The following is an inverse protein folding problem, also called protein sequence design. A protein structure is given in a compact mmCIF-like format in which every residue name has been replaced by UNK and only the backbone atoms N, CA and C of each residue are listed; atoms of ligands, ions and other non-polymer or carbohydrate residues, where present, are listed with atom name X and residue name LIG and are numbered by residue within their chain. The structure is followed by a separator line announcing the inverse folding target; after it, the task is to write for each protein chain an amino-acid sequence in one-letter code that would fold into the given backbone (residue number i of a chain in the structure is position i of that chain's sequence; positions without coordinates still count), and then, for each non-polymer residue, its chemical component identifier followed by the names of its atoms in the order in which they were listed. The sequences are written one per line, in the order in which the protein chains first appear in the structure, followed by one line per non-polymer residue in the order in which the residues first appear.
data_IF_011619550670
#
_entry.id   IF_011619550670
#
_cell.length_a   1.000
_cell.length_b   1.000
_cell.length_c   1.000
_cell.angle_alpha   90.00
_cell.angle_beta   90.00
_cell.angle_gamma   90.00
#
_symmetry.space_group_name_H-M   'P 1'
#
loop_
_entity.id
_entity.type
_entity.pdbx_description
1 polymer ?
#
# COMPACT_ATOMS: atom_id res chain seq x y z
N UNK A 1 32.09 -16.80 -5.74
CA UNK A 1 31.21 -18.34 -5.51
C UNK A 1 30.73 -18.87 -6.82
N UNK A 2 31.14 -19.42 -7.57
CA UNK A 2 30.34 -20.13 -8.67
C UNK A 2 29.20 -20.33 -8.10
N UNK A 3 27.62 -19.59 -8.37
CA UNK A 3 26.52 -20.29 -7.67
C UNK A 3 26.16 -21.49 -8.86
N UNK A 4 26.07 -22.30 -8.36
CA UNK A 4 25.69 -23.77 -9.19
C UNK A 4 24.07 -23.45 -9.14
N UNK A 5 23.56 -23.69 -10.24
CA UNK A 5 22.35 -23.24 -10.63
C UNK A 5 20.93 -24.65 -10.15
N UNK A 6 20.39 -24.34 -9.01
CA UNK A 6 19.84 -25.13 -8.15
C UNK A 6 18.44 -25.61 -8.97
N UNK A 7 18.32 -26.82 -8.67
CA UNK A 7 16.91 -27.65 -9.40
C UNK A 7 15.91 -26.80 -8.95
N UNK A 8 14.29 -26.86 -9.01
CA UNK A 8 13.35 -26.33 -8.34
C UNK A 8 13.35 -27.24 -7.10
N UNK A 9 13.54 -28.57 -7.28
CA UNK A 9 13.51 -29.27 -6.10
C UNK A 9 14.23 -28.93 -4.75
N UNK A 10 15.58 -28.78 -5.15
CA UNK A 10 16.48 -28.15 -4.37
C UNK A 10 16.36 -26.59 -4.17
N UNK A 11 16.01 -25.98 -4.25
CA UNK A 11 15.46 -24.56 -4.09
C UNK A 11 14.39 -24.36 -3.19
N UNK A 12 12.93 -25.46 -3.79
CA UNK A 12 12.20 -25.36 -2.86
C UNK A 12 12.47 -25.94 -1.29
N UNK A 13 13.31 -27.08 -1.00
CA UNK A 13 13.64 -27.51 -0.30
C UNK A 13 14.35 -27.19 0.99
N UNK A 14 15.70 -26.05 -0.15
CA UNK A 14 15.94 -24.68 0.95
C UNK A 14 15.39 -24.00 1.77
N UNK A 15 14.14 -23.15 0.76
CA UNK A 15 13.03 -22.59 1.29
C UNK A 15 12.39 -23.33 2.11
N UNK A 16 11.70 -24.62 2.01
CA UNK A 16 11.84 -25.30 3.40
C UNK A 16 11.97 -25.22 4.64
N UNK A 17 13.27 -25.69 4.06
CA UNK A 17 14.11 -26.20 5.64
C UNK A 17 14.31 -24.57 6.61
N UNK A 18 14.65 -23.50 5.85
CA UNK A 18 14.81 -21.98 6.50
C UNK A 18 14.15 -21.15 6.35
N UNK A 19 13.31 -21.37 5.44
CA UNK A 19 12.23 -20.23 5.46
C UNK A 19 11.20 -19.97 6.77
N UNK A 20 10.44 -18.77 6.96
CA UNK A 20 9.95 -19.25 8.07
C UNK A 20 7.90 -19.40 7.87
N UNK A 21 7.57 -19.74 6.60
CA UNK A 21 6.55 -20.38 5.81
C UNK A 21 5.43 -19.81 6.13
N UNK A 22 5.17 -18.41 5.87
CA UNK A 22 4.29 -17.41 6.33
C UNK A 22 3.37 -17.23 5.00
N UNK A 23 3.96 -18.04 3.74
CA UNK A 23 3.33 -17.87 2.78
C UNK A 23 3.31 -19.59 2.32
N UNK A 24 1.90 -20.46 1.30
CA UNK A 24 2.26 -21.79 0.53
C UNK A 24 2.45 -21.30 -0.98
N UNK A 25 4.00 -21.16 -1.57
CA UNK A 25 4.05 -20.62 -2.69
C UNK A 25 3.81 -22.07 -3.31
N UNK A 26 3.16 -21.27 -4.74
CA UNK A 26 2.88 -22.72 -5.86
C UNK A 26 4.15 -23.27 -6.29
N UNK A 27 4.40 -24.12 -6.38
CA UNK A 27 5.80 -25.44 -6.69
C UNK A 27 6.69 -24.97 -8.06
N UNK A 28 6.77 -23.03 -8.31
CA UNK A 28 7.32 -23.03 -9.53
C UNK A 28 8.36 -22.01 -8.99
N UNK A 29 9.55 -22.39 -9.06
CA UNK A 29 10.96 -21.56 -9.24
C UNK A 29 11.06 -20.66 -10.30
N UNK A 30 11.19 -19.75 -10.43
CA UNK A 30 11.09 -18.48 -11.15
C UNK A 30 12.84 -17.99 -10.98
N UNK A 31 13.02 -17.81 -12.24
CA UNK A 31 14.63 -17.21 -12.23
C UNK A 31 14.91 -16.16 -13.04
N UNK A 32 13.80 -15.97 -14.06
CA UNK A 32 14.13 -15.27 -14.82
C UNK A 32 13.17 -14.22 -15.33
N UNK A 33 13.16 -12.90 -15.74
CA UNK A 33 11.86 -12.16 -16.04
C UNK A 33 12.57 -11.04 -17.61
N UNK A 34 11.04 -10.94 -18.56
CA UNK A 34 11.06 -9.96 -19.31
C UNK A 34 10.16 -9.95 -19.95
N UNK A 35 9.41 -8.86 -19.91
CA UNK A 35 8.50 -7.77 -20.12
C UNK A 35 7.38 -8.48 -19.05
N UNK A 36 6.31 -9.25 -20.10
CA UNK A 36 5.34 -10.30 -19.58
C UNK A 36 5.90 -11.54 -18.76
N UNK A 37 6.38 -11.87 -19.58
CA UNK A 37 7.25 -13.45 -19.45
C UNK A 37 8.17 -13.31 -18.51
N UNK A 38 7.89 -14.57 -17.53
CA UNK A 38 9.09 -15.39 -16.79
C UNK A 38 9.42 -16.75 -16.82
N UNK A 39 10.74 -17.41 -16.33
CA UNK A 39 10.79 -18.54 -16.88
C UNK A 39 11.46 -19.14 -15.29
N UNK A 40 11.09 -20.79 -15.48
CA UNK A 40 11.61 -21.28 -13.87
C UNK A 40 13.26 -21.85 -14.36
N UNK A 41 13.73 -22.14 -13.48
CA UNK A 41 15.28 -23.08 -13.49
C UNK A 41 15.83 -23.61 -14.32
N UNK A 42 14.08 -24.69 -14.80
CA UNK A 42 13.83 -25.40 -15.82
C UNK A 42 14.11 -25.01 -17.29
N UNK A 43 13.91 -23.54 -17.36
CA UNK A 43 13.39 -22.86 -18.68
C UNK A 43 12.28 -22.58 -19.74
N UNK A 44 11.50 -23.28 -18.81
CA UNK A 44 9.83 -23.49 -19.17
C UNK A 44 9.52 -22.04 -19.22
N UNK A 45 8.99 -21.13 -19.87
CA UNK A 45 8.30 -20.15 -20.12
C UNK A 45 6.75 -19.89 -19.46
N UNK A 46 6.61 -18.86 -18.81
CA UNK A 46 5.36 -18.28 -18.74
C UNK A 46 4.66 -16.81 -18.83
N UNK A 47 3.74 -17.07 -18.58
CA UNK A 47 2.67 -15.57 -18.86
C UNK A 47 3.14 -15.17 -17.49
N UNK A 48 2.97 -13.72 -16.83
CA UNK A 48 2.73 -12.95 -15.33
C UNK A 48 1.76 -12.28 -15.32
N UNK A 49 0.80 -12.96 -15.13
CA UNK A 49 -0.19 -12.34 -14.65
C UNK A 49 -0.73 -11.94 -13.40
N UNK A 50 0.30 -12.00 -12.57
CA UNK A 50 -0.06 -11.44 -11.04
C UNK A 50 1.01 -10.26 -10.89
N UNK A 51 1.89 -9.80 -11.51
CA UNK A 51 2.72 -9.14 -11.70
C UNK A 51 3.36 -8.41 -10.30
N UNK A 52 3.23 -9.43 -9.40
CA UNK A 52 3.88 -8.90 -8.44
C UNK A 52 2.81 -7.91 -7.27
N UNK A 53 1.40 -8.14 -7.71
CA UNK A 53 0.14 -7.62 -7.25
C UNK A 53 0.24 -6.05 -8.14
N UNK A 54 0.30 -5.75 -9.18
CA UNK A 54 0.64 -4.97 -9.78
C UNK A 54 2.25 -4.05 -9.81
N UNK A 55 2.91 -4.36 -8.85
CA UNK A 55 4.02 -3.69 -8.97
C UNK A 55 5.25 -4.11 -9.69
N UNK A 56 5.03 -4.55 -10.99
CA UNK A 56 5.52 -5.05 -12.16
C UNK A 56 4.87 -4.38 -13.26
N UNK A 57 3.98 -4.14 -13.01
CA UNK A 57 2.96 -2.90 -13.86
C UNK A 57 3.66 -3.11 -15.44
N UNK A 58 5.03 -2.41 -15.18
CA UNK A 58 6.24 -2.14 -16.99
C UNK A 58 6.96 -3.03 -17.45
N UNK A 59 6.43 -4.33 -16.65
CA UNK A 59 7.28 -5.33 -17.55
C UNK A 59 8.42 -5.49 -16.33
N UNK A 60 8.59 -6.98 -16.20
CA UNK A 60 10.18 -7.49 -15.85
C UNK A 60 11.33 -6.72 -16.61
N UNK A 61 12.38 -6.19 -16.04
CA UNK A 61 13.56 -5.85 -16.27
C UNK A 61 13.18 -4.96 -17.36
N UNK A 62 12.69 -4.33 -17.18
CA UNK A 62 12.54 -3.16 -18.46
C UNK A 62 13.81 -2.13 -18.60
N UNK A 63 13.97 -1.90 -19.82
CA UNK A 63 15.29 -1.63 -19.72
C UNK A 63 15.45 -0.22 -19.41
N UNK A 64 14.83 0.79 -20.21
CA UNK A 64 14.87 2.41 -19.16
C UNK A 64 15.07 2.05 -17.76
N UNK A 65 14.56 1.47 -16.89
CA UNK A 65 14.62 1.36 -15.34
C UNK A 65 15.44 0.81 -15.20
N UNK A 66 15.79 -0.38 -15.34
CA UNK A 66 17.52 -1.11 -14.97
C UNK A 66 18.48 -0.10 -15.43
N UNK A 67 18.43 0.68 -16.60
CA UNK A 67 19.57 1.80 -17.09
C UNK A 67 19.63 2.39 -15.57
N UNK A 68 18.63 3.69 -15.58
CA UNK A 68 18.45 4.31 -14.38
C UNK A 68 19.10 3.72 -13.28
N UNK A 69 18.60 2.54 -12.87
CA UNK A 69 18.86 2.04 -11.75
C UNK A 69 20.42 2.16 -11.70
N UNK A 70 20.80 1.02 -12.53
CA UNK A 70 22.55 1.09 -12.95
C UNK A 70 23.40 2.27 -12.80
N UNK A 71 22.94 3.19 -13.31
CA UNK A 71 23.65 4.42 -13.61
C UNK A 71 23.58 5.05 -12.13
N UNK A 72 22.54 4.46 -11.24
CA UNK A 72 22.55 5.84 -10.54
C UNK A 72 23.19 4.67 -9.04
N UNK A 73 23.12 3.52 -9.33
CA UNK A 73 23.82 2.70 -8.31
C UNK A 73 25.27 2.50 -8.16
N UNK A 74 25.89 2.93 -9.29
CA UNK A 74 27.21 3.18 -9.70
C UNK A 74 27.78 4.87 -9.70
N UNK A 75 27.06 5.23 -8.92
CA UNK A 75 26.99 7.03 -8.88
C UNK A 75 27.03 7.27 -6.62
N UNK A 76 25.93 7.06 -6.39
CA UNK A 76 25.57 6.79 -5.15
C UNK A 76 24.36 6.02 -4.75
N UNK A 77 24.32 5.08 -3.98
CA UNK A 77 23.68 4.29 -3.50
C UNK A 77 22.67 4.53 -2.16
N UNK A 78 22.85 5.49 -1.60
CA UNK A 78 22.50 5.60 -0.45
C UNK A 78 22.75 6.49 0.67
N UNK A 79 22.09 7.30 0.58
CA UNK A 79 22.50 9.08 1.58
C UNK A 79 21.60 9.02 2.40
N UNK A 80 21.58 9.69 4.28
CA UNK A 80 20.60 9.35 5.23
C UNK A 80 20.06 11.14 4.82
N UNK A 81 18.87 10.89 5.53
CA UNK A 81 18.26 12.33 5.21
C UNK A 81 18.52 13.07 5.78
N UNK A 82 19.72 13.39 6.28
CA UNK A 82 20.52 14.28 7.16
C UNK A 82 21.37 15.31 6.56
N UNK A 83 21.17 15.00 5.02
CA UNK A 83 22.02 15.27 3.67
C UNK A 83 21.05 15.49 2.61
N UNK A 84 21.22 16.78 2.17
CA UNK A 84 20.26 16.82 0.98
C UNK A 84 20.94 15.81 -0.06
N UNK A 85 20.42 15.70 -1.44
CA UNK A 85 20.72 14.79 -2.61
C UNK A 85 20.35 15.35 -4.07
N UNK A 86 20.53 15.14 -4.82
CA UNK A 86 20.73 15.85 -5.91
C UNK A 86 19.42 15.50 -6.92
N UNK A 87 18.46 13.70 -6.47
CA UNK A 87 17.86 13.49 -6.92
C UNK A 87 16.09 13.37 -6.57
N UNK A 88 16.20 13.70 -4.78
CA UNK A 88 14.97 13.59 -4.36
C UNK A 88 14.07 15.06 -4.39
N UNK A 89 14.94 15.85 -4.49
CA UNK A 89 13.89 17.07 -4.55
C UNK A 89 13.97 17.35 -6.35
N UNK A 90 14.26 16.93 -7.07
CA UNK A 90 13.85 16.40 -8.50
C UNK A 90 12.43 15.78 -8.56
N UNK A 91 12.86 14.68 -7.96
CA UNK A 91 11.43 13.60 -8.03
C UNK A 91 10.02 14.45 -7.35
N UNK A 92 10.48 14.86 -5.86
CA UNK A 92 9.57 15.76 -5.23
C UNK A 92 8.78 16.99 -6.48
N UNK A 93 9.10 17.71 -6.45
CA UNK A 93 9.15 18.96 -7.69
C UNK A 93 8.10 17.41 -8.81
N UNK A 94 8.43 16.80 -8.82
CA UNK A 94 7.98 15.94 -10.74
C UNK A 94 6.50 15.30 -10.00
N UNK A 95 6.74 14.63 -9.28
CA UNK A 95 5.76 13.79 -8.58
C UNK A 95 4.08 14.93 -7.95
N UNK A 96 4.84 15.99 -7.45
CA UNK A 96 3.56 17.15 -6.75
C UNK A 96 3.02 17.84 -8.09
N UNK A 97 3.86 18.37 -8.67
CA UNK A 97 3.06 19.00 -10.18
C UNK A 97 2.33 17.82 -10.88
N UNK A 98 2.99 16.33 -10.99
CA UNK A 98 1.98 15.89 -12.23
C UNK A 98 0.69 15.34 -11.20
N UNK A 99 0.81 14.89 -10.34
CA UNK A 99 -0.93 14.85 -9.00
C UNK A 99 -1.49 15.87 -8.71
N UNK A 100 -0.76 16.95 -9.00
CA UNK A 100 -1.48 18.03 -8.27
C UNK A 100 -1.83 17.94 -6.82
N UNK A 101 -0.60 17.69 -5.61
CA UNK A 101 -0.45 18.25 -4.82
C UNK A 101 0.45 19.08 -4.42
N UNK A 102 0.34 19.63 -3.04
CA UNK A 102 1.56 20.55 -2.69
C UNK A 102 2.91 19.71 -2.27
N UNK A 103 2.41 18.87 -1.75
CA UNK A 103 3.67 17.99 -0.46
C UNK A 103 3.88 16.37 -1.06
N UNK A 104 4.58 15.91 -1.01
CA UNK A 104 4.93 14.31 -1.33
C UNK A 104 6.09 14.11 0.06
N UNK A 105 5.72 12.94 0.73
CA UNK A 105 6.30 12.19 1.87
C UNK A 105 6.63 11.06 1.25
N UNK A 106 7.76 10.71 0.55
CA UNK A 106 8.37 9.19 -0.19
C UNK A 106 8.68 7.89 1.65
N UNK A 107 8.12 7.23 1.46
CA UNK A 107 8.29 5.95 2.37
C UNK A 107 8.24 4.67 1.07
N UNK A 108 8.84 3.85 1.79
CA UNK A 108 9.94 2.35 1.40
C UNK A 108 8.71 1.66 0.89
N UNK A 109 7.79 1.24 1.33
CA UNK A 109 6.48 0.09 1.33
C UNK A 109 5.29 1.18 1.57
N UNK A 110 3.94 0.14 0.86
CA UNK A 110 2.94 0.72 1.32
C UNK A 110 2.49 0.88 2.33
N UNK A 111 2.69 0.10 3.38
CA UNK A 111 2.89 -0.41 4.68
C UNK A 111 3.01 1.07 5.54
N UNK A 112 4.19 1.22 5.27
CA UNK A 112 4.75 2.52 6.03
C UNK A 112 4.29 3.79 5.46
N UNK A 113 3.87 3.87 4.08
CA UNK A 113 3.24 4.63 3.78
C UNK A 113 1.30 5.09 4.30
N UNK A 114 0.91 4.02 4.91
CA UNK A 114 -0.65 3.87 5.53
C UNK A 114 -0.34 4.31 7.12
N UNK A 115 0.51 3.80 7.16
CA UNK A 115 0.76 3.87 8.79
C UNK A 115 1.27 5.52 9.00
N UNK A 116 1.90 5.88 7.96
CA UNK A 116 2.43 7.46 8.22
C UNK A 116 0.88 8.51 7.96
N UNK A 117 0.53 7.98 7.07
CA UNK A 117 -1.22 8.21 6.87
C UNK A 117 -1.94 8.64 8.51
N UNK A 118 -1.96 7.77 8.85
CA UNK A 118 -2.35 7.55 10.04
C UNK A 118 -2.22 8.05 10.86
N UNK A 119 -0.99 8.41 10.85
CA UNK A 119 -0.10 9.34 12.12
C UNK A 119 -0.59 10.92 11.68
N UNK A 120 -0.60 11.03 10.26
CA UNK A 120 -0.61 12.95 10.00
C UNK A 120 -2.44 12.90 10.18
N UNK A 121 -3.11 12.41 9.69
CA UNK A 121 -4.35 12.50 10.15
C UNK A 121 -4.55 12.26 11.53
N UNK A 122 -4.02 11.92 12.40
CA UNK A 122 -4.45 11.85 13.96
C UNK A 122 -3.73 12.98 14.37
N UNK A 123 -2.68 13.52 13.98
CA UNK A 123 -1.76 14.43 14.27
C UNK A 123 -2.59 16.06 14.25
N UNK A 124 -2.79 16.13 12.85
CA UNK A 124 -3.83 16.89 12.34
C UNK A 124 -5.22 17.39 12.70
N UNK A 125 -5.95 15.86 13.77
CA UNK A 125 -7.15 16.29 13.68
C UNK A 125 -6.62 17.11 15.31
N UNK A 126 -5.99 16.16 16.27
CA UNK A 126 -5.50 16.89 17.47
C UNK A 126 -4.95 18.33 17.45
N UNK A 127 -4.07 18.89 16.22
CA UNK A 127 -3.70 20.12 16.30
C UNK A 127 -4.60 21.12 15.76
N UNK A 128 -5.29 20.65 14.42
CA UNK A 128 -6.04 21.99 13.32
C UNK A 128 -7.28 21.06 13.64
N UNK A 129 -8.20 20.28 13.67
CA UNK A 129 -9.43 20.46 14.24
C UNK A 129 -9.97 20.45 15.97
N UNK A 130 -9.08 20.24 16.71
CA UNK A 130 -8.86 20.57 18.21
C UNK A 130 -9.70 18.99 19.26
N UNK A 131 -9.72 18.16 18.14
CA UNK A 131 -10.28 16.41 18.36
C UNK A 131 -9.41 16.35 19.58
N UNK A 132 -9.78 15.91 21.13
CA UNK A 132 -8.99 16.12 22.17
C UNK A 132 -8.19 14.86 21.95
N UNK A 133 -6.97 14.95 22.98
CA UNK A 133 -5.99 13.91 23.18
C UNK A 133 -6.41 12.13 22.58
N UNK A 134 -6.14 11.33 22.01
CA UNK A 134 -6.55 10.09 22.11
C UNK A 134 -8.02 9.67 21.76
N UNK A 135 -8.51 11.10 21.15
CA UNK A 135 -10.18 10.47 20.83
C UNK A 135 -10.30 10.51 19.39
N UNK A 136 -9.22 10.46 18.95
CA UNK A 136 -9.33 10.88 17.20
C UNK A 136 -9.55 9.44 16.72
N UNK A 137 -10.72 9.29 15.85
CA UNK A 137 -11.42 7.98 14.80
C UNK A 137 -11.35 8.52 13.43
N UNK A 138 -10.43 7.21 12.77
CA UNK A 138 -10.43 7.09 11.40
C UNK A 138 -11.21 6.10 10.73
N UNK A 139 -12.21 6.14 9.69
CA UNK A 139 -13.16 5.49 9.32
C UNK A 139 -12.69 4.49 7.90
N UNK A 140 -12.90 3.66 8.37
CA UNK A 140 -12.27 2.61 7.30
C UNK A 140 -13.54 1.85 6.17
N UNK A 141 -13.20 0.87 5.49
CA UNK A 141 -14.25 -0.02 5.04
C UNK A 141 -14.14 -1.04 5.24
N UNK A 142 -14.97 -2.12 5.22
CA UNK A 142 -15.23 -3.16 5.62
C UNK A 142 -14.30 -4.38 4.01
N UNK A 143 -14.00 -5.17 4.18
CA UNK A 143 -12.65 -5.76 3.70
C UNK A 143 -11.58 -5.49 2.87
N UNK A 144 -11.19 -4.14 3.82
CA UNK A 144 -9.97 -3.39 3.27
C UNK A 144 -8.61 -3.87 3.49
N UNK A 145 -7.50 -4.11 2.23
CA UNK A 145 -6.31 -4.08 3.07
C UNK A 145 -5.33 -3.04 2.87
N UNK A 146 -4.82 -2.76 3.50
CA UNK A 146 -3.67 -1.69 3.43
C UNK A 146 -2.23 -2.25 4.40
N UNK A 147 -2.53 -3.35 3.91
CA UNK A 147 -1.05 -3.98 5.00
C UNK A 147 -1.15 -4.86 6.17
N UNK A 148 -0.37 -4.76 6.85
CA UNK A 148 -0.15 -6.36 7.96
C UNK A 148 0.60 -5.74 8.89
N UNK A 149 0.80 -4.43 9.59
CA UNK A 149 1.02 -4.23 10.86
C UNK A 149 0.22 -4.41 11.96
N UNK A 150 0.16 -4.17 12.83
CA UNK A 150 -0.48 -4.07 14.62
C UNK A 150 -1.24 -3.20 13.83
N UNK A 151 -1.59 -2.04 13.91
CA UNK A 151 -2.36 -0.93 13.55
C UNK A 151 -3.25 -1.40 12.49
N UNK A 152 -2.98 -2.01 11.40
CA UNK A 152 -3.53 -2.36 10.23
C UNK A 152 -4.25 -3.58 10.63
N UNK A 153 -3.97 -4.51 10.79
CA UNK A 153 -5.06 -5.37 11.68
C UNK A 153 -5.67 -5.42 12.70
N UNK A 154 -5.60 -4.27 13.01
CA UNK A 154 -6.65 -3.81 14.21
C UNK A 154 -8.15 -3.62 13.78
N UNK A 155 -8.30 -3.25 12.42
CA UNK A 155 -8.99 -2.56 11.62
C UNK A 155 -9.53 -3.62 9.96
N UNK A 156 -8.90 -4.80 10.44
CA UNK A 156 -9.08 -5.52 8.88
C UNK A 156 -10.34 -6.59 9.32
N UNK A 157 -11.21 -6.56 8.55
CA UNK A 157 -12.43 -7.72 8.41
C UNK A 157 -12.03 -8.73 8.85
N UNK A 158 -10.77 -9.33 7.81
CA UNK A 158 -10.16 -10.67 7.75
C UNK A 158 -9.93 -11.47 9.03
N UNK A 159 -10.67 -12.23 9.67
CA UNK A 159 -10.47 -12.86 11.07
C UNK A 159 -9.25 -13.71 11.18
N UNK A 160 -8.64 -14.25 9.41
CA UNK A 160 -7.51 -15.13 9.48
C UNK A 160 -6.18 -13.81 9.97
N UNK A 161 -6.27 -12.53 9.43
CA UNK A 161 -5.39 -11.49 9.50
C UNK A 161 -5.18 -11.00 11.14
N UNK A 162 -6.01 -11.20 12.07
CA UNK A 162 -6.99 -11.07 13.00
C UNK A 162 -6.06 -11.49 14.12
N UNK A 163 -6.72 -12.65 14.08
CA UNK A 163 -6.76 -13.79 15.00
C UNK A 163 -5.06 -13.83 15.69
N UNK A 164 -5.42 -13.95 17.30
CA UNK A 164 -3.80 -14.11 18.06
C UNK A 164 -2.82 -12.84 18.03
N UNK A 165 -3.38 -11.49 17.32
CA UNK A 165 -2.61 -10.40 16.93
C UNK A 165 -2.80 -9.06 17.77
N UNK A 166 -3.93 -9.43 19.02
CA UNK A 166 -3.65 -8.32 19.72
C UNK A 166 -3.08 -7.81 21.09
N UNK A 167 -3.28 -7.30 21.45
CA UNK A 167 -4.31 -5.62 21.88
C UNK A 167 -4.00 -5.17 20.63
N UNK A 168 -5.59 -4.86 20.41
CA UNK A 168 -5.64 -4.32 18.92
C UNK A 168 -5.84 -2.46 19.14
N UNK A 169 -4.75 -1.65 18.00
CA UNK A 169 -4.98 -0.49 18.09
C UNK A 169 -6.38 0.30 17.65
N UNK A 170 -6.97 0.92 19.00
CA UNK A 170 -8.11 2.01 18.91
C UNK A 170 -8.15 2.59 18.01
N UNK A 171 -9.43 3.26 17.85
CA UNK A 171 -10.06 4.71 17.12
C UNK A 171 -10.08 4.42 15.67
N UNK A 172 -10.43 3.06 15.20
CA UNK A 172 -10.95 2.65 14.05
C UNK A 172 -12.57 2.25 14.13
N UNK A 173 -13.39 2.77 12.91
CA UNK A 173 -15.11 2.20 12.90
C UNK A 173 -14.90 1.90 10.93
N UNK A 174 -15.54 0.90 10.92
CA UNK A 174 -15.68 -0.12 9.84
C UNK A 174 -16.86 0.84 9.14
N UNK A 175 -17.35 0.85 7.94
CA UNK A 175 -18.53 1.07 7.03
C UNK A 175 -18.46 0.48 5.89
N UNK A 176 -19.93 -0.20 5.51
CA UNK A 176 -19.53 -0.84 4.28
C UNK A 176 -18.77 -0.29 2.99
N UNK A 177 -18.11 -1.04 2.29
CA UNK A 177 -17.92 -0.32 1.01
C UNK A 177 -18.70 0.11 -0.12
N UNK A 178 -18.47 1.58 -0.67
CA UNK A 178 -19.23 1.46 -1.51
C UNK A 178 -20.73 2.59 -1.16
N UNK A 179 -21.14 2.63 -0.11
CA UNK A 179 -22.02 3.02 0.65
C UNK A 179 -22.15 4.70 1.14
N UNK A 180 -22.76 5.24 0.61
CA UNK A 180 -22.08 6.63 1.25
C UNK A 180 -23.17 7.33 2.50
N UNK A 181 -24.77 6.20 2.45
CA UNK A 181 -25.51 6.22 3.34
C UNK A 181 -24.79 5.97 4.68
N UNK A 182 -24.06 5.10 5.03
CA UNK A 182 -23.12 4.40 6.14
C UNK A 182 -21.89 5.47 6.37
N UNK A 183 -21.43 5.89 5.53
CA UNK A 183 -20.37 6.87 5.53
C UNK A 183 -20.96 8.06 6.12
N UNK A 184 -21.93 8.81 5.46
CA UNK A 184 -22.33 10.10 6.67
C UNK A 184 -22.86 9.95 8.11
N UNK A 185 -23.41 9.00 8.10
CA UNK A 185 -24.30 8.28 9.24
C UNK A 185 -23.21 8.16 10.44
N UNK A 186 -21.80 7.43 9.88
CA UNK A 186 -20.62 7.51 11.28
C UNK A 186 -19.69 9.04 11.00
N UNK A 187 -19.95 9.86 9.66
CA UNK A 187 -19.22 11.38 10.13
C UNK A 187 -20.32 11.84 10.67
N UNK A 188 -21.25 11.90 10.82
CA UNK A 188 -22.13 12.92 11.34
C UNK A 188 -22.22 12.19 13.33
N UNK A 189 -22.16 10.93 13.40
CA UNK A 189 -22.35 10.35 14.78
C UNK A 189 -20.63 10.84 15.39
N UNK A 190 -19.86 11.23 14.57
CA UNK A 190 -18.37 11.08 15.51
C UNK A 190 -17.70 12.39 14.63
N UNK A 191 -18.68 13.66 14.41
CA UNK A 191 -18.62 14.50 14.33
C UNK A 191 -17.11 15.66 14.64
N UNK A 192 -17.33 14.90 15.84
CA UNK A 192 -16.33 15.99 16.78
C UNK A 192 -14.85 15.55 17.31
N UNK A 193 -15.07 14.07 16.62
CA UNK A 193 -13.87 13.12 16.80
C UNK A 193 -13.36 12.66 15.36
N UNK A 194 -14.30 12.68 14.55
CA UNK A 194 -13.95 12.00 13.36
C UNK A 194 -12.26 12.36 12.38
N UNK A 195 -11.60 12.27 12.39
CA UNK A 195 -9.94 12.34 11.92
C UNK A 195 -10.27 12.28 10.50
N UNK A 196 -10.45 11.35 9.51
CA UNK A 196 -10.08 11.07 8.12
C UNK A 196 -11.59 10.07 7.86
N UNK A 197 -11.11 9.56 6.85
CA UNK A 197 -11.70 8.10 5.46
C UNK A 197 -10.39 7.81 5.02
N UNK A 198 -10.11 6.42 5.50
CA UNK A 198 -9.15 6.03 4.65
C UNK A 198 -9.74 4.73 3.19
N UNK A 199 -9.67 4.87 2.26
CA UNK A 199 -10.21 4.08 1.79
C UNK A 199 -9.38 3.26 0.12
N UNK A 200 -9.46 2.26 -0.20
CA UNK A 200 -8.66 1.91 -1.12
C UNK A 200 -9.97 2.47 -2.73
N UNK A 201 -9.26 3.03 -3.62
CA UNK A 201 -10.01 3.72 -4.88
C UNK A 201 -10.80 2.10 -5.35
N UNK A 202 -10.37 1.18 -5.64
CA UNK A 202 -11.04 -0.33 -5.75
C UNK A 202 -10.04 -1.31 -4.74
N UNK A 203 -11.17 -2.01 -4.19
CA UNK A 203 -10.78 -2.90 -3.01
C UNK A 203 -10.02 -4.17 -4.09
N UNK A 204 -8.47 -4.32 -3.96
CA UNK A 204 -7.86 -5.23 -4.93
C UNK A 204 -7.89 -6.60 -4.29
N UNK A 205 -7.60 -6.62 -2.86
CA UNK A 205 -7.33 -7.85 -2.12
C UNK A 205 -8.91 -9.03 -2.12
N UNK A 206 -9.89 -8.15 -1.91
CA UNK A 206 -11.09 -8.24 -1.43
C UNK A 206 -11.95 -8.76 -2.89
N UNK A 207 -11.08 -8.62 -4.00
CA UNK A 207 -11.81 -9.61 -5.46
C UNK A 207 -11.64 -9.00 -6.05
N UNK A 208 -11.17 -7.42 -6.46
CA UNK A 208 -11.60 -6.03 -7.63
C UNK A 208 -12.26 -5.88 -7.12
N UNK A 209 -12.77 -5.36 -5.93
CA UNK A 209 -14.54 -4.68 -6.25
C UNK A 209 -14.39 -2.75 -6.75
N UNK A 210 -15.11 -2.46 -8.04
CA UNK A 210 -15.05 -1.38 -8.27
C UNK A 210 -15.87 -0.75 -7.79
N UNK A 211 -16.01 0.39 -7.04
CA UNK A 211 -17.00 1.04 -6.56
C UNK A 211 -18.17 1.73 -7.78
N UNK A 212 -19.38 2.19 -7.60
CA UNK A 212 -19.97 2.88 -8.67
C UNK A 212 -19.35 4.47 -8.68
N UNK A 213 -19.82 5.08 -9.97
CA UNK A 213 -19.45 5.94 -9.95
C UNK A 213 -19.86 7.08 -9.14
N UNK A 214 -19.15 7.64 -9.04
CA UNK A 214 -19.47 9.22 -7.81
C UNK A 214 -19.48 8.91 -6.32
N UNK A 215 -19.00 7.47 -6.19
CA UNK A 215 -18.61 7.00 -4.68
C UNK A 215 -17.58 7.64 -4.13
N UNK A 216 -16.44 7.99 -4.75
CA UNK A 216 -15.11 8.27 -3.78
C UNK A 216 -15.29 9.84 -4.00
N UNK A 217 -15.65 10.57 -5.17
CA UNK A 217 -16.37 11.75 -5.24
C UNK A 217 -17.08 12.41 -3.85
N UNK A 218 -18.11 11.65 -3.87
CA UNK A 218 -19.18 11.94 -2.72
C UNK A 218 -18.50 11.47 -1.60
N UNK A 219 -17.82 10.58 -1.42
CA UNK A 219 -17.14 10.23 0.09
C UNK A 219 -16.30 11.31 -0.06
N UNK A 220 -15.30 11.94 -0.65
CA UNK A 220 -14.23 13.27 -0.64
C UNK A 220 -15.40 14.40 -0.12
N UNK A 221 -16.44 14.82 -0.71
CA UNK A 221 -17.29 15.88 -0.92
C UNK A 221 -17.57 16.41 1.16
N UNK A 222 -18.49 14.65 1.43
CA UNK A 222 -18.16 13.93 2.57
C UNK A 222 -17.28 14.36 3.87
N UNK A 223 -16.26 13.93 3.80
CA UNK A 223 -14.97 14.50 4.38
C UNK A 223 -15.10 15.83 4.63
N UNK A 224 -15.07 16.58 3.47
CA UNK A 224 -14.63 18.04 3.17
C UNK A 224 -15.93 18.60 4.01
N UNK A 225 -17.74 18.43 4.48
CA UNK A 225 -18.76 18.50 5.02
C UNK A 225 -18.77 18.56 6.55
N UNK A 226 -17.60 17.36 6.66
CA UNK A 226 -17.73 16.98 8.30
C UNK A 226 -16.01 17.40 8.75
N UNK A 227 -15.21 17.86 8.19
CA UNK A 227 -14.29 18.48 8.72
C UNK A 227 -13.26 17.48 8.58
N UNK A 228 -13.16 16.33 7.86
CA UNK A 228 -12.39 15.45 8.19
C UNK A 228 -11.09 14.67 6.74
N UNK A 229 -10.22 14.04 7.08
CA UNK A 229 -9.41 13.89 5.82
C UNK A 229 -10.07 12.78 5.14
N UNK A 230 -9.80 12.92 3.41
CA UNK A 230 -10.04 11.84 2.87
C UNK A 230 -8.62 11.11 2.38
N UNK A 231 -8.70 9.99 2.27
CA UNK A 231 -7.16 8.99 2.65
C UNK A 231 -7.52 7.92 1.25
N UNK A 232 -6.75 8.38 0.19
CA UNK A 232 -7.24 7.07 -0.81
C UNK A 232 -6.02 6.46 -0.68
N UNK A 233 -6.12 5.02 -0.53
CA UNK A 233 -4.83 4.12 -0.40
C UNK A 233 -4.69 3.94 -2.11
N UNK A 234 -3.65 4.43 -2.90
CA UNK A 234 -3.31 4.23 -4.24
C UNK A 234 -2.43 3.21 -4.55
N UNK A 235 -1.62 2.43 -3.10
CA UNK A 235 -0.64 1.60 -3.53
C UNK A 235 -1.01 0.59 -4.58
N UNK A 236 -2.25 0.11 -4.74
CA UNK A 236 -2.61 -1.04 -5.82
C UNK A 236 -3.01 -0.53 -7.16
N UNK A 237 -3.57 0.71 -6.77
CA UNK A 237 -4.29 1.67 -8.22
C UNK A 237 -3.87 2.56 -8.69
N UNK A 238 -2.58 3.04 -8.13
CA UNK A 238 -2.15 5.05 -8.14
C UNK A 238 -0.93 4.06 -9.37
N UNK A 239 -0.67 5.68 -10.01
CA UNK A 239 1.00 4.95 -11.00
C UNK A 239 0.86 4.44 -11.71
N UNK A 240 -0.33 4.18 -12.85
CA UNK A 240 -0.81 3.48 -13.76
C UNK A 240 -0.43 1.92 -13.64
N UNK A 241 -1.40 1.47 -12.46
CA UNK A 241 -0.82 -0.07 -12.08
C UNK A 241 -2.61 -0.34 -12.44
#
# INVERSE_FOLDING_TARGET
MTSQKLTSEQAMALENQYGAHNYHPLPVVLSKGQGVYVWDVEGKRYYDFLSSYSAVNQGHCHPRIIKALTEQAQTLTLTSRAFYNDKLGVYEKYVTEYFGFEKVLPMNTGAEAVETAIKICRKWAYEQKGVPESAAIIIVCDQNFHGRTTTVVSFSSDKNARKNFGPYTPGFVSVPYNDLAALEQVLADNKATVAGFLVEPIQGEAGVYVPSEGYLSGAKALCEKYNALFIADEVQTGVAR
#
